data_IF_632795763248
#
_entry.id   IF_632795763248
#
_cell.length_a   1.000
_cell.length_b   1.000
_cell.length_c   1.000
_cell.angle_alpha   90.00
_cell.angle_beta   90.00
_cell.angle_gamma   90.00
#
_symmetry.space_group_name_H-M   'P 1'
#
loop_
_entity.id
_entity.type
_entity.pdbx_description
1 polymer ?
#
# COMPACT_ATOMS: atom_id res chain seq x y z
N UNK A 1 -12.81 -9.08 29.66
CA UNK A 1 -12.14 -8.08 29.39
C UNK A 1 -12.71 -7.77 27.64
N UNK A 2 -13.07 -5.88 27.79
CA UNK A 2 -13.88 -5.71 26.85
C UNK A 2 -12.94 -5.48 25.49
N UNK A 3 -12.91 -6.33 24.71
CA UNK A 3 -12.28 -6.01 23.30
C UNK A 3 -12.60 -4.54 22.56
N UNK A 4 -11.63 -3.95 23.00
CA UNK A 4 -11.36 -2.41 22.68
C UNK A 4 -11.35 -2.28 21.09
N UNK A 5 -12.39 -2.92 20.94
CA UNK A 5 -12.33 -2.44 18.88
C UNK A 5 -11.47 -1.39 18.29
N UNK A 6 -10.12 -1.88 18.35
CA UNK A 6 -9.10 -1.25 17.41
C UNK A 6 -9.80 -0.45 16.53
N UNK A 7 -9.40 0.81 16.30
CA UNK A 7 -9.97 1.70 15.36
C UNK A 7 -9.76 1.40 13.93
N UNK A 8 -10.88 1.55 12.68
CA UNK A 8 -10.18 0.45 11.58
C UNK A 8 -9.04 1.84 10.96
N UNK A 9 -8.52 1.40 10.26
CA UNK A 9 -6.92 2.43 9.45
C UNK A 9 -7.35 2.66 8.02
N UNK A 10 -7.05 3.74 8.00
CA UNK A 10 -7.46 4.33 6.63
C UNK A 10 -6.17 4.43 5.87
N UNK A 11 -6.71 3.68 4.87
CA UNK A 11 -5.73 3.62 3.59
C UNK A 11 -6.01 4.26 2.44
N UNK A 12 -5.13 4.63 1.42
CA UNK A 12 -4.70 5.37 0.36
C UNK A 12 -4.54 4.52 -0.57
N UNK A 13 -5.71 4.45 -1.89
CA UNK A 13 -5.44 3.15 -2.68
C UNK A 13 -4.73 4.10 -4.02
N UNK A 14 -3.51 3.43 -3.81
CA UNK A 14 -2.21 4.06 -4.67
C UNK A 14 -2.06 3.43 -6.30
N UNK A 15 -2.80 1.91 -5.98
CA UNK A 15 -2.78 1.03 -7.37
C UNK A 15 -4.74 0.39 -7.71
N UNK A 16 -4.84 0.25 -8.94
CA UNK A 16 -5.78 -0.67 -9.18
C UNK A 16 -5.76 -1.44 -10.59
N UNK A 17 -5.02 -2.37 -10.61
CA UNK A 17 -5.19 -3.41 -11.93
C UNK A 17 -6.59 -3.57 -12.52
N UNK A 18 -6.52 -3.11 -14.17
CA UNK A 18 -7.57 -3.59 -14.49
C UNK A 18 -7.25 -5.35 -14.77
N UNK A 19 -8.20 -6.60 -14.59
CA UNK A 19 -8.33 -7.61 -15.44
C UNK A 19 -7.73 -8.01 -17.03
N UNK A 20 -6.59 -8.23 -17.12
CA UNK A 20 -5.27 -7.58 -17.74
C UNK A 20 -4.56 -9.11 -18.32
N UNK A 21 -3.61 -9.00 -18.50
CA UNK A 21 -2.36 -10.12 -18.84
C UNK A 21 -2.19 -10.92 -17.88
N UNK A 22 -2.28 -10.40 -15.93
CA UNK A 22 -2.93 -11.40 -15.18
C UNK A 22 -4.02 -11.58 -15.42
N UNK A 23 -4.99 -13.01 -14.93
CA UNK A 23 -5.75 -13.23 -14.42
C UNK A 23 -6.61 -12.83 -13.32
N UNK A 24 -6.22 -12.02 -12.75
CA UNK A 24 -6.50 -11.50 -11.11
C UNK A 24 -6.59 -10.03 -11.64
N UNK A 25 -7.21 -8.73 -10.98
CA UNK A 25 -6.72 -7.66 -10.63
C UNK A 25 -6.57 -7.59 -9.35
N UNK A 26 -5.68 -6.58 -8.83
CA UNK A 26 -5.41 -6.20 -7.90
C UNK A 26 -5.21 -4.79 -7.07
N UNK A 27 -5.72 -4.82 -5.86
CA UNK A 27 -5.17 -2.99 -5.56
C UNK A 27 -4.23 -3.48 -4.11
N UNK A 28 -4.02 -2.06 -4.36
CA UNK A 28 -2.49 -1.31 -3.36
C UNK A 28 -2.76 -0.71 -2.73
N UNK A 29 -2.86 -0.55 -1.32
CA UNK A 29 -3.40 0.60 -0.99
C UNK A 29 -2.26 0.78 0.37
N UNK A 30 -1.70 2.17 0.58
CA UNK A 30 -1.22 2.50 1.67
C UNK A 30 -2.03 3.16 2.89
N UNK A 31 -1.50 2.68 4.29
CA UNK A 31 -1.90 3.63 5.52
C UNK A 31 -0.41 4.14 6.14
N UNK A 32 -0.66 5.63 5.71
CA UNK A 32 0.69 6.30 6.37
C UNK A 32 0.14 6.65 7.60
N UNK A 33 1.51 6.30 8.40
CA UNK A 33 1.92 6.38 9.98
C UNK A 33 3.54 6.12 10.10
N UNK A 34 3.92 6.81 8.91
CA UNK A 34 5.75 6.94 9.30
C UNK A 34 6.33 5.12 9.55
N UNK A 35 6.60 5.18 10.30
CA UNK A 35 7.49 3.54 10.35
C UNK A 35 6.45 2.81 10.81
N UNK A 36 5.49 2.95 11.30
CA UNK A 36 3.95 2.31 11.79
C UNK A 36 3.33 1.88 10.22
N UNK A 37 3.58 2.48 9.05
CA UNK A 37 2.82 2.28 8.40
C UNK A 37 2.67 1.07 7.84
N UNK A 38 1.55 0.61 7.17
CA UNK A 38 1.41 -0.63 6.15
C UNK A 38 0.83 -0.56 4.98
N UNK A 39 0.78 -1.70 4.50
CA UNK A 39 0.43 -1.87 2.95
C UNK A 39 -0.46 -3.09 3.22
N UNK A 40 -1.89 -2.46 2.30
CA UNK A 40 -3.00 -3.70 2.09
C UNK A 40 -2.69 -3.86 0.48
N UNK A 41 -2.93 -5.07 0.38
CA UNK A 41 -2.11 -5.68 -1.20
C UNK A 41 -3.60 -6.66 -1.07
N UNK A 42 -4.70 -6.85 -2.07
CA UNK A 42 -5.22 -7.21 -2.66
C UNK A 42 -5.16 -8.15 -3.90
N UNK A 43 -5.71 -9.04 -4.30
CA UNK A 43 -5.50 -9.99 -5.84
C UNK A 43 -6.44 -10.93 -5.70
N UNK A 44 -7.05 -10.89 -7.16
CA UNK A 44 -8.72 -11.51 -7.38
C UNK A 44 -9.61 -11.10 -7.08
N UNK A 45 -11.13 -11.32 -7.64
CA UNK A 45 -12.41 -10.50 -7.62
C UNK A 45 -12.40 -10.22 -6.00
N UNK A 46 -12.64 -9.10 -5.56
CA UNK A 46 -13.30 -8.67 -4.38
C UNK A 46 -13.44 -9.34 -3.41
N UNK A 47 -14.50 -10.79 -4.04
CA UNK A 47 -14.85 -11.88 -2.83
C UNK A 47 -13.80 -12.79 -2.28
N UNK A 48 -12.75 -13.07 -2.72
CA UNK A 48 -11.79 -14.06 -2.81
C UNK A 48 -10.53 -13.63 -2.46
N UNK A 49 -10.24 -12.14 -1.84
CA UNK A 49 -9.31 -11.19 -1.60
C UNK A 49 -7.62 -12.23 -1.39
N UNK A 50 -7.09 -12.97 -2.20
CA UNK A 50 -6.13 -13.78 -1.74
C UNK A 50 -4.96 -12.57 -1.48
N UNK A 51 -4.94 -11.85 0.01
CA UNK A 51 -3.96 -10.78 0.15
C UNK A 51 -3.81 -10.16 1.72
N UNK A 52 -3.19 -9.28 2.29
CA UNK A 52 -3.26 -9.29 3.45
C UNK A 52 -2.78 -8.10 3.54
N UNK A 53 -2.85 -7.76 4.95
CA UNK A 53 -1.99 -6.23 5.46
C UNK A 53 -0.14 -6.30 5.99
N UNK A 54 0.45 -6.04 5.41
CA UNK A 54 2.08 -5.98 5.71
C UNK A 54 2.48 -4.54 6.31
N UNK A 55 3.47 -5.07 7.26
CA UNK A 55 4.34 -3.50 7.74
C UNK A 55 5.06 -3.10 6.40
N UNK A 56 5.38 -1.94 6.61
CA UNK A 56 5.87 -1.28 5.26
C UNK A 56 7.11 -1.39 5.27
N UNK A 57 8.20 -1.63 6.41
CA UNK A 57 9.22 -2.02 6.63
C UNK A 57 9.50 -3.98 5.87
N UNK A 58 8.45 -4.43 5.76
CA UNK A 58 8.46 -5.75 4.66
C UNK A 58 8.30 -5.41 3.37
N UNK A 59 8.30 -4.33 2.62
CA UNK A 59 7.69 -3.88 1.58
C UNK A 59 9.28 -3.21 0.94
N UNK A 60 9.94 -2.93 2.04
CA UNK A 60 11.29 -2.55 1.67
C UNK A 60 12.27 -3.43 2.03
N UNK A 61 13.26 -3.64 1.34
CA UNK A 61 14.72 -4.19 1.30
C UNK A 61 15.40 -4.05 3.22
N UNK A 62 16.16 -5.01 3.04
CA UNK A 62 16.98 -4.89 4.73
C UNK A 62 17.45 -3.79 5.05
N UNK A 63 17.81 -2.54 3.90
CA UNK A 63 18.48 -1.71 4.24
C UNK A 63 17.50 -0.41 4.13
N UNK A 64 15.85 -0.43 4.07
CA UNK A 64 14.71 0.05 4.44
C UNK A 64 15.49 1.38 2.88
N UNK A 65 15.94 1.44 2.61
CA UNK A 65 16.74 2.48 1.49
C UNK A 65 15.64 1.77 -0.25
N UNK A 66 15.36 0.82 -0.31
CA UNK A 66 14.43 0.36 -2.24
C UNK A 66 13.41 -0.75 -1.49
N UNK A 67 12.94 -1.39 -2.43
CA UNK A 67 11.96 -2.05 -2.67
C UNK A 67 12.54 -3.80 -2.58
N UNK A 68 11.97 -4.38 -1.55
CA UNK A 68 12.59 -5.49 -1.03
C UNK A 68 12.14 -6.28 -2.66
N UNK A 69 13.03 -7.23 -2.98
CA UNK A 69 13.14 -8.38 -4.18
C UNK A 69 11.73 -9.03 -4.23
N UNK A 70 11.27 -9.59 -3.26
CA UNK A 70 10.47 -9.89 -2.93
C UNK A 70 8.77 -9.87 -3.30
N UNK A 71 8.80 -8.12 -3.69
CA UNK A 71 7.83 -7.06 -3.84
C UNK A 71 7.67 -6.45 -5.42
N UNK A 72 9.09 -6.88 -6.46
CA UNK A 72 9.36 -6.47 -7.51
C UNK A 72 8.38 -6.55 -8.62
N UNK A 73 8.03 -8.19 -8.58
CA UNK A 73 6.87 -8.31 -9.92
C UNK A 73 5.62 -7.48 -9.10
N UNK A 74 5.00 -7.59 -7.53
CA UNK A 74 3.50 -6.38 -7.76
C UNK A 74 3.42 -5.26 -8.07
N UNK A 75 5.11 -4.75 -7.71
CA UNK A 75 5.35 -3.04 -7.80
C UNK A 75 5.73 -2.77 -9.19
N UNK A 76 5.99 -3.70 -10.17
CA UNK A 76 6.55 -3.97 -11.62
C UNK A 76 4.80 -4.01 -12.54
N UNK A 77 3.73 -4.60 -11.70
CA UNK A 77 2.56 -5.17 -12.47
C UNK A 77 1.58 -3.80 -12.25
N UNK A 78 1.90 -3.43 -10.88
CA UNK A 78 0.54 -2.36 -10.28
C UNK A 78 1.24 -0.82 -10.98
N UNK A 79 2.53 -0.59 -11.84
CA UNK A 79 3.22 0.64 -12.27
C UNK A 79 3.36 1.42 -10.76
N UNK A 80 3.71 0.73 -9.82
CA UNK A 80 4.48 1.61 -8.11
C UNK A 80 5.43 1.65 -7.87
N UNK A 81 6.31 1.58 -9.02
CA UNK A 81 7.97 2.51 -8.84
C UNK A 81 7.79 3.53 -8.15
N UNK A 82 7.21 4.76 -8.81
CA UNK A 82 7.39 5.81 -8.67
C UNK A 82 6.92 6.05 -7.40
N UNK A 83 5.99 5.06 -6.54
CA UNK A 83 6.20 5.79 -5.19
C UNK A 83 6.97 4.96 -3.66
N UNK A 84 8.00 4.33 -4.35
CA UNK A 84 8.77 3.59 -3.73
C UNK A 84 9.90 4.91 -2.69
N UNK A 85 10.47 5.93 -3.56
CA UNK A 85 11.08 6.84 -2.98
C UNK A 85 10.53 7.37 -1.31
N UNK A 86 8.75 7.45 -1.76
CA UNK A 86 8.29 8.34 -0.94
C UNK A 86 7.90 7.57 0.09
N UNK A 87 7.97 5.98 -0.12
CA UNK A 87 7.97 4.94 1.35
C UNK A 87 9.16 4.55 1.88
N UNK A 88 10.30 4.80 1.02
CA UNK A 88 11.23 5.16 2.25
C UNK A 88 11.69 5.91 3.19
N UNK A 89 11.26 7.03 2.87
CA UNK A 89 10.92 8.55 3.49
C UNK A 89 10.35 8.17 4.99
N UNK A 90 8.90 7.90 4.54
CA UNK A 90 7.57 7.17 5.01
C UNK A 90 8.50 6.30 6.13
N UNK A 91 8.94 5.39 6.26
CA UNK A 91 9.24 4.48 7.05
C UNK A 91 10.59 4.91 7.82
N UNK A 92 11.00 6.06 7.28
CA UNK A 92 12.36 7.04 7.87
C UNK A 92 11.60 7.70 9.31
N UNK A 93 10.53 7.74 8.82
CA UNK A 93 9.41 8.72 9.85
C UNK A 93 8.72 9.69 9.55
N UNK A 94 9.23 10.49 8.40
CA UNK A 94 8.81 11.59 7.21
C UNK A 94 7.05 11.27 7.24
N UNK A 95 6.33 12.42 6.95
CA UNK A 95 5.22 12.42 6.78
C UNK A 95 4.89 13.11 5.10
N UNK A 96 5.59 12.09 3.84
CA UNK A 96 4.84 12.37 2.74
C UNK A 96 3.78 11.96 2.42
N UNK A 97 2.89 11.89 3.33
CA UNK A 97 1.30 11.93 2.35
C UNK A 97 0.85 12.91 1.77
N UNK A 98 0.65 14.07 1.95
CA UNK A 98 0.62 14.83 1.22
C UNK A 98 1.34 14.99 -0.40
N UNK A 99 2.56 14.63 -0.34
CA UNK A 99 3.23 14.01 -1.80
C UNK A 99 3.26 12.96 -2.39
N UNK A 100 2.68 11.76 -1.75
CA UNK A 100 2.38 10.69 -2.70
C UNK A 100 0.72 10.87 -3.06
N UNK A 101 -0.28 11.94 -2.62
CA UNK A 101 -1.46 12.58 -3.02
C UNK A 101 -1.03 13.33 -4.20
N UNK A 102 -0.26 13.93 -4.10
CA UNK A 102 -0.09 15.20 -5.08
C UNK A 102 0.69 14.45 -6.41
N UNK A 103 1.77 13.43 -6.14
CA UNK A 103 2.26 12.57 -7.01
C UNK A 103 1.46 11.29 -7.81
N UNK A 104 0.53 10.73 -7.24
CA UNK A 104 -0.69 10.64 -7.65
C UNK A 104 -1.70 10.89 -8.24
N UNK A 105 -1.99 12.17 -8.13
CA UNK A 105 -2.98 13.08 -8.45
C UNK A 105 -2.49 13.54 -10.08
N UNK A 106 -1.62 13.95 -10.03
CA UNK A 106 -0.84 14.36 -11.05
C UNK A 106 -0.47 12.68 -12.15
N UNK A 107 -0.39 12.09 -11.92
CA UNK A 107 0.02 10.60 -12.62
C UNK A 107 -1.78 10.12 -13.26
N UNK A 108 -2.52 10.46 -12.35
CA UNK A 108 -4.16 9.53 -12.87
C UNK A 108 -4.91 10.61 -12.71
N UNK A 109 -4.68 11.90 -12.90
CA UNK A 109 -5.63 13.27 -12.98
C UNK A 109 -7.19 13.23 -11.94
N UNK A 110 -6.73 12.38 -10.81
CA UNK A 110 -7.75 12.65 -9.51
C UNK A 110 -6.61 11.84 -8.09
N UNK A 111 -7.28 12.47 -7.06
CA UNK A 111 -6.86 11.85 -6.01
C UNK A 111 -7.03 10.52 -5.59
N UNK A 112 -6.14 9.87 -5.15
CA UNK A 112 -6.32 8.34 -4.29
C UNK A 112 -7.63 8.05 -3.60
N UNK A 113 -8.19 7.16 -4.35
CA UNK A 113 -9.44 6.96 -3.34
C UNK A 113 -9.02 6.00 -1.48
N UNK A 114 -10.04 6.69 -1.13
CA UNK A 114 -9.77 6.23 0.82
C UNK A 114 -10.64 4.90 0.99
N UNK A 115 -10.13 3.88 1.76
CA UNK A 115 -11.10 2.82 2.22
C UNK A 115 -10.39 2.88 3.88
N UNK A 116 -11.03 2.45 4.50
CA UNK A 116 -10.82 1.73 5.76
C UNK A 116 -10.91 0.46 5.71
N UNK A 117 -10.29 -0.17 6.69
CA UNK A 117 -9.99 -1.48 7.00
C UNK A 117 -9.63 -1.89 8.23
N UNK A 118 -10.29 -2.73 9.14
CA UNK A 118 -9.28 -3.11 10.36
C UNK A 118 -7.95 -4.01 10.11
N UNK A 119 -7.59 -3.70 11.29
CA UNK A 119 -5.61 -3.92 11.38
C UNK A 119 -5.56 -5.59 11.22
N UNK A 120 -5.30 -6.20 10.66
CA UNK A 120 -4.79 -7.70 10.15
C UNK A 120 -3.84 -7.69 10.86
N UNK A 121 -3.53 -9.52 11.14
CA UNK A 121 -2.31 -9.35 11.46
C UNK A 121 -1.61 -9.32 13.05
N UNK A 122 -2.08 -9.51 14.51
CA UNK A 122 -1.51 -9.44 15.43
C UNK A 122 -1.22 -10.33 15.89
#
# INVERSE_FOLDING_TARGET
>A
MKKTKRRPLRFLVIARTAPGRHPHPMEVALHPAGAASRVSISVGPHPVNAGGQVALSQVLDESLAGLSPSWTEEFDEADLHWVVPYLVRLQAGEDTTDEIVAAYTARHGKPPATMSQDRYGV
#
